data_IF_137541827375
#
_entry.id   IF_137541827375
#
_cell.length_a   1.000
_cell.length_b   1.000
_cell.length_c   1.000
_cell.angle_alpha   90.00
_cell.angle_beta   90.00
_cell.angle_gamma   90.00
#
_symmetry.space_group_name_H-M   'P 1'
#
loop_
_entity.id
_entity.type
_entity.pdbx_description
1 polymer ?
#
# COMPACT_ATOMS: atom_id res chain seq x y z
N UNK A 1 -5.75 26.35 14.47
CA UNK A 1 -4.54 24.83 13.30
C UNK A 1 -4.44 25.79 12.08
N UNK A 2 -3.88 26.52 11.63
CA UNK A 2 -2.89 26.93 10.42
C UNK A 2 -2.86 26.21 10.23
N UNK A 3 -3.10 25.56 8.91
CA UNK A 3 -1.80 24.78 7.69
C UNK A 3 -1.04 25.45 7.66
N UNK A 4 0.34 24.84 7.82
CA UNK A 4 1.15 25.02 6.90
C UNK A 4 0.87 25.18 5.53
N UNK A 5 1.64 26.14 4.67
CA UNK A 5 1.66 27.07 3.32
C UNK A 5 1.96 25.70 2.64
N UNK A 6 1.85 25.50 0.96
CA UNK A 6 2.40 24.72 0.38
C UNK A 6 3.56 25.27 0.31
N UNK A 7 4.63 24.42 0.11
CA UNK A 7 6.16 24.68 -0.41
C UNK A 7 5.84 25.23 -1.96
N UNK A 8 6.04 26.37 -2.31
CA UNK A 8 6.37 27.34 -3.23
C UNK A 8 6.92 26.42 -4.67
N UNK A 9 6.56 26.65 -5.62
CA UNK A 9 6.95 25.35 -6.97
C UNK A 9 8.12 25.96 -6.70
N UNK A 10 9.41 25.12 -6.45
CA UNK A 10 10.68 25.62 -7.66
C UNK A 10 10.82 25.18 -8.63
N UNK A 11 10.89 25.98 -9.60
CA UNK A 11 11.29 25.41 -11.25
C UNK A 11 12.16 24.73 -11.46
N UNK A 12 12.95 24.13 -10.57
CA UNK A 12 13.94 23.45 -10.58
C UNK A 12 13.40 21.73 -10.39
N UNK A 13 11.72 21.66 -10.27
CA UNK A 13 11.39 20.07 -9.79
C UNK A 13 10.72 19.57 -10.99
N UNK A 14 10.01 20.79 -12.18
CA UNK A 14 9.21 20.28 -13.47
C UNK A 14 9.57 19.41 -14.28
N UNK A 15 10.75 19.00 -14.43
CA UNK A 15 11.31 17.75 -15.02
C UNK A 15 10.61 16.18 -14.67
N UNK A 16 10.67 15.97 -14.07
CA UNK A 16 10.07 14.58 -13.31
C UNK A 16 9.01 14.36 -13.43
N UNK A 17 7.76 14.99 -12.93
CA UNK A 17 6.26 15.60 -13.17
C UNK A 17 5.99 15.35 -14.66
N UNK A 18 7.04 15.38 -15.81
CA UNK A 18 6.64 15.11 -16.87
C UNK A 18 7.20 14.25 -17.61
N UNK A 19 7.95 13.32 -16.98
CA UNK A 19 8.71 12.03 -17.20
C UNK A 19 7.49 10.68 -16.49
N UNK A 20 6.83 11.46 -15.57
CA UNK A 20 5.55 10.27 -15.09
C UNK A 20 4.40 10.22 -15.67
N UNK A 21 4.30 11.50 -16.34
CA UNK A 21 3.19 11.88 -17.02
C UNK A 21 3.19 11.34 -18.59
N UNK A 22 4.70 11.22 -19.10
CA UNK A 22 4.69 10.22 -20.66
C UNK A 22 5.34 8.99 -20.08
N UNK A 23 5.27 8.22 -18.83
CA UNK A 23 5.33 6.84 -18.22
C UNK A 23 3.71 6.21 -18.90
N UNK A 24 2.50 7.42 -18.23
CA UNK A 24 1.59 6.60 -18.08
C UNK A 24 0.84 7.20 -19.84
N UNK A 25 1.38 7.56 -20.45
CA UNK A 25 1.04 8.08 -21.88
C UNK A 25 1.57 7.25 -23.03
N UNK A 26 2.44 6.37 -22.30
CA UNK A 26 3.35 5.53 -23.42
C UNK A 26 2.82 3.79 -23.13
N UNK A 27 2.66 3.94 -21.41
CA UNK A 27 1.81 2.84 -21.06
C UNK A 27 0.40 2.12 -21.74
N UNK A 28 -0.01 4.03 -21.61
CA UNK A 28 -1.75 3.60 -22.65
C UNK A 28 -1.66 3.10 -24.12
N UNK A 29 -0.56 3.48 -24.94
CA UNK A 29 -0.32 3.11 -26.19
C UNK A 29 -0.29 1.57 -26.55
N UNK A 30 -0.34 1.07 -24.94
CA UNK A 30 -0.14 -0.62 -25.33
C UNK A 30 -1.46 -0.81 -25.50
N UNK A 31 -2.40 -0.18 -25.41
CA UNK A 31 -3.61 -0.36 -25.82
C UNK A 31 -4.34 0.11 -27.51
N UNK A 32 -3.63 0.96 -27.34
CA UNK A 32 -4.02 2.19 -28.89
C UNK A 32 -3.24 1.68 -29.95
N UNK A 33 -1.80 1.49 -29.91
CA UNK A 33 -1.19 0.98 -30.56
C UNK A 33 0.47 0.64 -29.93
N UNK A 34 0.47 -0.92 -29.87
CA UNK A 34 0.95 -1.57 -29.42
C UNK A 34 2.87 -1.38 -30.07
N UNK A 35 2.92 -1.52 -31.22
CA UNK A 35 3.88 -1.35 -32.14
C UNK A 35 5.08 -0.40 -31.56
N UNK A 36 3.86 0.76 -30.93
CA UNK A 36 4.91 2.39 -30.72
C UNK A 36 5.29 1.97 -29.03
N UNK A 37 4.20 1.36 -28.09
CA UNK A 37 4.64 0.93 -27.29
C UNK A 37 5.87 0.21 -27.00
N UNK A 38 5.62 -1.26 -27.96
CA UNK A 38 7.06 -1.92 -27.60
C UNK A 38 8.13 -1.33 -28.08
N UNK A 39 8.31 0.00 -28.52
CA UNK A 39 9.44 0.55 -29.21
C UNK A 39 10.00 1.86 -27.69
N UNK A 40 8.60 2.81 -27.76
CA UNK A 40 8.85 3.76 -26.57
C UNK A 40 9.53 3.13 -25.20
N UNK A 41 8.83 2.12 -24.66
CA UNK A 41 9.18 1.82 -23.12
C UNK A 41 10.38 1.09 -22.92
N UNK A 42 10.59 0.64 -24.04
CA UNK A 42 12.07 -0.02 -23.28
C UNK A 42 13.20 1.76 -23.55
N UNK A 43 12.76 2.50 -24.36
CA UNK A 43 13.73 3.64 -24.83
C UNK A 43 13.92 4.45 -22.88
N UNK A 44 12.30 4.26 -22.90
CA UNK A 44 12.17 5.39 -21.11
C UNK A 44 12.58 4.33 -20.42
N UNK A 45 12.71 3.23 -20.31
CA UNK A 45 13.31 2.90 -19.38
C UNK A 45 15.15 2.47 -19.14
N UNK A 46 15.06 2.05 -20.74
CA UNK A 46 16.90 2.34 -20.56
C UNK A 46 17.76 3.57 -20.30
N UNK A 47 16.99 4.84 -20.38
CA UNK A 47 16.89 6.80 -20.46
C UNK A 47 17.27 6.41 -18.50
N UNK A 48 16.45 5.63 -18.17
CA UNK A 48 16.02 5.94 -16.29
C UNK A 48 16.80 5.11 -16.11
N UNK A 49 17.32 3.76 -16.53
CA UNK A 49 18.48 2.46 -15.49
C UNK A 49 19.78 3.67 -15.75
N UNK A 50 19.96 4.63 -17.51
CA UNK A 50 21.49 5.21 -17.42
C UNK A 50 21.20 6.23 -16.33
N UNK A 51 20.45 6.53 -16.16
CA UNK A 51 20.47 7.97 -15.25
C UNK A 51 20.33 7.50 -13.86
N UNK A 52 19.92 6.56 -13.40
CA UNK A 52 20.03 6.08 -12.21
C UNK A 52 21.88 5.89 -11.74
N UNK A 53 21.94 4.96 -12.95
CA UNK A 53 23.20 4.34 -12.58
C UNK A 53 24.22 5.79 -12.47
N UNK A 54 24.36 6.36 -13.19
CA UNK A 54 25.28 7.92 -13.67
C UNK A 54 25.21 8.72 -12.17
N UNK A 55 23.98 8.68 -11.70
CA UNK A 55 23.45 9.49 -10.33
C UNK A 55 23.86 8.84 -8.89
N UNK A 56 23.28 7.68 -8.77
CA UNK A 56 23.84 6.78 -7.58
C UNK A 56 25.02 6.75 -7.07
N UNK A 57 26.25 6.83 -7.86
CA UNK A 57 27.98 7.31 -7.11
C UNK A 57 27.76 8.24 -7.02
N UNK A 58 27.29 9.28 -7.11
CA UNK A 58 27.46 10.84 -6.55
C UNK A 58 26.32 10.95 -5.69
N UNK A 59 25.12 10.54 -5.08
CA UNK A 59 24.24 10.41 -4.41
C UNK A 59 24.87 11.36 -2.88
N UNK A 60 24.52 12.53 -2.25
CA UNK A 60 24.92 13.04 -1.39
C UNK A 60 24.64 12.24 0.13
N UNK A 61 23.43 11.89 0.15
CA UNK A 61 22.49 11.38 1.23
C UNK A 61 23.09 9.83 2.14
N UNK A 62 23.83 9.10 1.28
CA UNK A 62 24.33 8.00 1.33
C UNK A 62 24.06 7.35 3.23
N UNK A 63 24.56 7.99 3.84
CA UNK A 63 24.23 7.73 5.13
C UNK A 63 22.89 8.11 6.01
N UNK A 64 22.02 9.18 5.20
CA UNK A 64 20.77 8.69 5.95
C UNK A 64 19.91 8.39 5.38
N UNK A 65 20.20 7.62 4.06
CA UNK A 65 19.07 6.57 3.50
C UNK A 65 20.13 4.97 3.86
N UNK A 66 21.07 5.14 4.48
CA UNK A 66 21.49 3.62 5.26
C UNK A 66 20.71 3.49 6.82
N UNK A 67 20.65 4.93 7.54
CA UNK A 67 19.60 4.95 8.56
C UNK A 67 18.51 4.93 8.91
N UNK A 68 18.05 4.51 7.14
CA UNK A 68 16.55 4.64 7.01
C UNK A 68 16.20 3.46 6.31
N UNK A 69 17.39 2.52 6.13
CA UNK A 69 17.28 1.27 5.48
C UNK A 69 16.46 0.15 6.76
N UNK A 70 16.81 0.17 8.16
CA UNK A 70 16.11 -0.38 9.15
C UNK A 70 14.79 -0.80 9.15
N UNK A 71 14.40 0.59 9.28
CA UNK A 71 12.76 0.68 9.03
C UNK A 71 12.21 0.38 7.92
N UNK A 72 12.71 0.87 7.09
CA UNK A 72 12.56 0.28 5.45
C UNK A 72 11.84 -1.17 5.83
N UNK A 73 13.37 -2.05 5.74
CA UNK A 73 13.31 -3.35 5.37
C UNK A 73 12.20 -3.49 6.86
N UNK A 74 11.98 -3.24 7.98
CA UNK A 74 11.36 -3.52 9.13
C UNK A 74 9.72 -3.21 8.56
N UNK A 75 9.41 -2.37 7.51
CA UNK A 75 7.84 -2.21 7.13
C UNK A 75 7.57 -3.01 6.34
N UNK A 76 8.95 -3.36 5.04
CA UNK A 76 8.03 -4.90 4.25
C UNK A 76 8.36 -6.14 4.57
N UNK A 77 8.75 -6.12 6.29
CA UNK A 77 8.31 -7.14 6.83
C UNK A 77 6.86 -7.32 7.61
N UNK A 78 6.29 -5.94 7.92
CA UNK A 78 4.86 -5.91 8.17
C UNK A 78 4.06 -6.21 7.27
N UNK A 79 4.66 -5.60 6.19
CA UNK A 79 3.71 -5.60 4.95
C UNK A 79 3.48 -6.89 4.06
N UNK A 80 4.61 -7.59 4.65
CA UNK A 80 4.27 -9.29 3.66
C UNK A 80 3.32 -9.93 4.89
N UNK A 81 3.33 -9.75 6.61
CA UNK A 81 2.40 -10.00 7.34
C UNK A 81 1.72 -9.20 7.00
N UNK A 82 0.79 -8.17 6.86
CA UNK A 82 -0.53 -8.16 6.44
C UNK A 82 -0.62 -8.48 5.15
N UNK A 83 -0.27 -9.32 4.02
CA UNK A 83 -0.30 -9.71 3.01
C UNK A 83 -0.68 -11.03 3.72
N UNK A 84 0.26 -11.72 4.34
CA UNK A 84 -0.60 -12.90 4.63
C UNK A 84 -1.52 -13.38 5.52
N UNK A 85 -2.09 -12.51 6.14
CA UNK A 85 -3.30 -12.36 6.94
C UNK A 85 -4.52 -12.11 5.95
N UNK A 86 -4.07 -11.01 5.12
CA UNK A 86 -5.52 -10.87 4.36
C UNK A 86 -5.53 -11.99 3.47
N UNK A 87 -4.59 -12.60 2.96
CA UNK A 87 -5.03 -13.94 1.83
C UNK A 87 -5.49 -15.47 2.88
N UNK A 88 -4.79 -15.44 4.03
CA UNK A 88 -5.72 -16.29 4.90
C UNK A 88 -7.12 -15.90 5.22
N UNK A 89 -7.57 -14.87 5.61
CA UNK A 89 -8.73 -14.08 6.18
C UNK A 89 -9.72 -14.29 4.74
N UNK A 90 -9.14 -13.66 3.57
CA UNK A 90 -9.78 -14.14 2.32
C UNK A 90 -10.20 -15.16 1.98
N UNK A 91 -9.32 -16.04 2.07
CA UNK A 91 -9.26 -17.38 2.39
C UNK A 91 -10.56 -18.35 2.86
N UNK A 92 -10.04 -17.92 4.55
CA UNK A 92 -10.92 -18.69 5.28
C UNK A 92 -12.46 -18.10 5.49
N UNK A 93 -13.03 -17.09 4.80
CA UNK A 93 -14.27 -16.16 4.79
C UNK A 93 -15.25 -16.90 3.74
N UNK A 94 -14.42 -16.96 2.76
CA UNK A 94 -14.92 -17.49 1.45
C UNK A 94 -14.94 -18.96 1.46
N UNK A 95 -14.10 -19.63 2.01
CA UNK A 95 -14.28 -21.36 2.73
C UNK A 95 -15.06 -21.58 3.76
N UNK A 96 -15.62 -20.70 4.92
CA UNK A 96 -16.34 -20.65 6.07
C UNK A 96 -17.73 -20.79 5.16
N UNK A 97 -18.28 -19.50 4.43
CA UNK A 97 -19.52 -19.58 4.38
C UNK A 97 -20.04 -20.25 3.06
N UNK A 98 -18.85 -21.16 2.14
CA UNK A 98 -19.20 -21.89 1.18
C UNK A 98 -20.32 -21.01 -0.16
N UNK A 99 -19.57 -21.38 -1.06
CA UNK A 99 -19.72 -21.53 -2.76
C UNK A 99 -21.47 -20.85 -2.62
N UNK A 100 -22.77 -21.56 -2.06
CA UNK A 100 -23.77 -21.47 -2.04
C UNK A 100 -24.07 -19.93 -1.51
N UNK A 101 -23.42 -19.55 -0.51
CA UNK A 101 -23.86 -18.04 -0.01
C UNK A 101 -23.47 -17.25 -0.94
N UNK A 102 -22.11 -17.17 -1.18
CA UNK A 102 -21.83 -15.98 -2.27
C UNK A 102 -22.71 -15.80 -3.69
N UNK A 103 -23.16 -16.94 -4.11
CA UNK A 103 -23.87 -17.14 -5.20
C UNK A 103 -25.61 -16.60 -4.83
N UNK A 104 -26.34 -17.16 -4.01
CA UNK A 104 -27.78 -16.86 -3.61
C UNK A 104 -27.86 -15.40 -2.67
N UNK A 105 -26.79 -14.76 -2.30
CA UNK A 105 -26.72 -13.34 -1.35
C UNK A 105 -26.91 -12.52 -2.71
N UNK A 106 -27.72 -11.51 -2.83
CA UNK A 106 -27.95 -10.21 -3.56
C UNK A 106 -27.23 -9.38 -3.52
N UNK A 107 -26.17 -8.33 -4.39
CA UNK A 107 -25.39 -7.74 -3.91
C UNK A 107 -26.37 -6.36 -3.26
N UNK A 108 -25.57 -5.67 -2.52
CA UNK A 108 -26.32 -4.27 -1.95
C UNK A 108 -26.80 -3.24 -2.45
N UNK A 109 -27.63 -2.81 -2.57
CA UNK A 109 -28.28 -1.53 -3.21
C UNK A 109 -26.92 -0.29 -3.13
N UNK A 110 -26.40 -0.11 -4.21
CA UNK A 110 -25.60 1.31 -4.36
C UNK A 110 -25.79 2.25 -5.59
N UNK A 111 -26.12 3.10 -4.38
CA UNK A 111 -26.89 4.56 -4.94
C UNK A 111 -25.55 5.30 -6.47
N UNK A 112 -24.23 5.05 -5.46
CA UNK A 112 -23.19 5.79 -6.67
C UNK A 112 -22.78 5.10 -7.40
N UNK A 113 -23.19 3.77 -7.71
CA UNK A 113 -23.69 2.92 -9.04
C UNK A 113 -24.33 3.04 -10.08
N UNK A 114 -25.23 3.60 -9.68
CA UNK A 114 -26.62 4.26 -10.40
C UNK A 114 -26.51 5.71 -10.67
N UNK A 115 -25.78 6.24 -10.18
CA UNK A 115 -25.27 7.57 -10.74
C UNK A 115 -24.46 7.67 -11.75
N UNK A 116 -23.38 6.88 -11.75
CA UNK A 116 -22.46 6.39 -13.30
C UNK A 116 -22.93 5.86 -13.79
N UNK A 117 -24.13 4.74 -13.97
CA UNK A 117 -25.08 4.78 -14.78
C UNK A 117 -25.45 5.61 -15.54
N UNK A 118 -26.38 6.48 -14.64
CA UNK A 118 -27.12 7.40 -15.05
C UNK A 118 -26.76 8.57 -16.01
N UNK A 119 -25.63 8.71 -15.63
CA UNK A 119 -24.58 9.75 -16.02
C UNK A 119 -23.88 8.99 -17.50
N UNK A 120 -23.82 7.98 -17.55
CA UNK A 120 -23.24 7.85 -18.97
C UNK A 120 -24.37 6.92 -19.78
N UNK A 121 -25.92 7.67 -19.28
CA UNK A 121 -27.08 7.59 -19.94
C UNK A 121 -26.87 9.11 -20.91
N UNK A 122 -26.75 9.84 -19.78
CA UNK A 122 -26.59 11.07 -20.25
C UNK A 122 -25.73 12.08 -20.92
N UNK A 123 -24.44 11.77 -20.82
CA UNK A 123 -22.81 11.88 -21.34
C UNK A 123 -23.23 11.96 -22.76
N UNK A 124 -22.30 12.92 -23.76
CA UNK A 124 -21.49 12.55 -24.54
C UNK A 124 -20.80 11.28 -24.63
N UNK A 125 -21.46 10.18 -26.02
CA UNK A 125 -20.05 9.20 -26.08
C UNK A 125 -18.61 9.15 -26.05
N UNK A 126 -18.29 10.65 -26.31
CA UNK A 126 -16.64 10.61 -26.42
C UNK A 126 -16.55 11.01 -24.44
N UNK A 127 -17.11 11.15 -23.94
CA UNK A 127 -16.57 11.22 -22.29
C UNK A 127 -17.17 9.91 -21.88
N UNK A 128 -18.16 9.65 -22.28
CA UNK A 128 -18.59 8.04 -21.64
C UNK A 128 -17.15 7.44 -21.99
N UNK A 129 -16.66 7.51 -23.12
CA UNK A 129 -15.31 6.22 -24.22
C UNK A 129 -14.09 6.70 -22.67
N UNK A 130 -14.01 8.25 -22.13
CA UNK A 130 -13.21 8.32 -21.84
C UNK A 130 -13.33 7.69 -20.29
N UNK A 131 -14.27 8.11 -19.53
CA UNK A 131 -14.28 7.52 -18.08
C UNK A 131 -14.21 5.86 -18.66
N UNK A 132 -14.62 5.29 -19.05
CA UNK A 132 -14.35 3.73 -19.33
C UNK A 132 -13.37 3.24 -19.73
N UNK A 133 -12.20 4.56 -20.46
CA UNK A 133 -10.74 3.66 -20.56
C UNK A 133 -10.27 3.42 -19.68
N UNK A 134 -9.36 2.43 -19.80
CA UNK A 134 -8.34 2.08 -18.98
C UNK A 134 -6.82 2.81 -19.06
N UNK A 135 -6.57 4.28 -18.46
CA UNK A 135 -5.64 5.18 -18.56
C UNK A 135 -4.75 4.77 -17.19
N UNK A 136 -5.22 4.18 -16.09
CA UNK A 136 -4.59 3.94 -15.27
C UNK A 136 -5.03 2.86 -14.35
N UNK A 137 -4.06 2.47 -13.95
CA UNK A 137 -4.71 0.31 -12.85
C UNK A 137 -2.99 1.32 -11.80
N UNK A 138 -3.49 -0.42 -10.96
CA UNK A 138 -2.83 -0.09 -9.90
C UNK A 138 -1.07 -0.43 -10.38
N UNK A 139 -0.05 -1.06 -11.32
CA UNK A 139 0.67 -1.06 -11.58
C UNK A 139 1.39 0.59 -11.64
N UNK A 140 0.66 1.07 -12.68
CA UNK A 140 0.95 2.82 -12.90
C UNK A 140 0.73 4.16 -11.73
N UNK A 141 0.40 3.34 -10.48
CA UNK A 141 0.44 3.92 -8.67
C UNK A 141 1.87 3.43 -8.08
N UNK A 142 1.98 2.02 -8.35
CA UNK A 142 3.07 1.48 -7.93
C UNK A 142 4.41 1.95 -8.35
N UNK A 143 4.41 2.69 -10.21
CA UNK A 143 5.43 2.98 -10.91
C UNK A 143 5.27 4.65 -10.26
N UNK A 144 4.54 5.84 -10.02
CA UNK A 144 4.55 6.65 -10.02
C UNK A 144 4.87 7.03 -8.35
N UNK A 145 4.82 5.55 -7.26
CA UNK A 145 5.58 5.98 -6.28
C UNK A 145 7.25 5.43 -6.32
N UNK A 146 7.42 4.59 -7.06
CA UNK A 146 8.99 4.15 -7.69
C UNK A 146 9.54 5.29 -8.15
N UNK A 147 9.07 6.20 -9.22
CA UNK A 147 9.38 7.38 -9.77
C UNK A 147 9.86 8.19 -8.58
N UNK A 148 9.28 8.46 -7.64
CA UNK A 148 9.23 9.55 -6.71
C UNK A 148 10.70 9.13 -5.59
N UNK A 149 11.27 7.97 -5.77
CA UNK A 149 13.09 7.30 -5.50
C UNK A 149 13.56 7.82 -6.53
N UNK A 150 13.43 8.08 -7.68
CA UNK A 150 14.39 9.30 -9.13
C UNK A 150 14.29 10.09 -8.76
N UNK A 151 13.20 11.01 -7.71
CA UNK A 151 12.97 12.40 -7.73
C UNK A 151 14.15 12.41 -5.97
N UNK A 152 14.19 11.72 -5.82
CA UNK A 152 15.28 11.55 -4.52
C UNK A 152 16.87 11.54 -5.10
N UNK A 153 16.71 10.80 -5.79
CA UNK A 153 18.47 10.93 -6.26
C UNK A 153 18.58 11.50 -7.40
N UNK A 154 17.66 12.41 -7.47
CA UNK A 154 17.91 13.82 -8.87
C UNK A 154 17.76 15.35 -7.60
N UNK A 155 17.85 14.83 -6.24
CA UNK A 155 17.65 15.82 -4.97
C UNK A 155 16.53 16.67 -4.93
N UNK A 156 15.27 16.33 -5.99
CA UNK A 156 14.20 17.11 -6.59
C UNK A 156 12.82 16.46 -5.49
N UNK A 157 13.09 16.13 -4.70
CA UNK A 157 12.26 15.76 -3.07
C UNK A 157 13.42 15.59 -2.09
N UNK A 158 13.15 15.75 -0.96
CA UNK A 158 13.49 16.29 0.48
C UNK A 158 13.80 14.46 0.77
N UNK A 159 15.20 14.05 0.77
CA UNK A 159 15.73 12.90 1.07
C UNK A 159 15.52 12.73 2.46
N UNK A 160 15.79 11.48 3.22
CA UNK A 160 15.70 10.39 2.61
C UNK A 160 14.57 9.51 1.79
N UNK A 161 15.20 8.80 0.62
CA UNK A 161 14.10 8.01 0.06
C UNK A 161 13.87 6.72 0.53
N UNK A 162 15.00 6.06 1.16
CA UNK A 162 14.15 4.76 2.14
C UNK A 162 12.89 5.37 2.56
N UNK A 163 13.32 6.39 3.63
CA UNK A 163 12.50 7.04 5.01
C UNK A 163 11.31 6.96 4.13
N UNK A 164 11.26 7.72 3.03
CA UNK A 164 9.82 8.18 2.26
C UNK A 164 8.95 6.58 2.28
N UNK A 165 10.01 5.36 1.53
CA UNK A 165 10.04 4.20 1.53
C UNK A 165 8.98 3.55 2.23
N UNK A 166 9.70 3.61 3.69
CA UNK A 166 9.06 3.06 5.29
C UNK A 166 8.18 3.64 5.44
N UNK A 167 7.87 4.85 5.18
CA UNK A 167 6.46 5.78 5.60
C UNK A 167 5.54 4.76 4.87
N UNK A 168 6.17 4.95 3.44
CA UNK A 168 4.79 4.31 2.46
C UNK A 168 4.66 3.14 2.70
N UNK A 169 5.22 2.25 2.85
CA UNK A 169 4.95 0.57 3.27
C UNK A 169 4.65 0.25 4.42
N UNK A 170 4.73 1.33 5.59
CA UNK A 170 4.16 1.28 7.02
C UNK A 170 2.64 1.57 6.96
N UNK A 171 2.31 2.92 6.64
CA UNK A 171 1.16 3.06 6.41
C UNK A 171 0.24 2.29 5.21
N UNK A 172 0.51 1.80 4.56
CA UNK A 172 -0.04 0.32 3.21
C UNK A 172 -0.16 -0.60 4.07
N UNK A 173 0.73 -1.04 5.27
CA UNK A 173 0.49 -2.44 5.98
C UNK A 173 -0.61 -2.33 7.02
N UNK A 174 -0.60 -0.82 7.66
CA UNK A 174 -1.81 -0.87 8.75
C UNK A 174 -2.87 -0.43 8.13
N UNK A 175 -2.96 0.31 6.72
CA UNK A 175 -4.40 0.03 6.21
C UNK A 175 -4.79 -1.22 5.33
N UNK A 176 -4.04 -2.03 5.11
CA UNK A 176 -4.63 -3.52 4.24
C UNK A 176 -4.80 -4.40 5.97
N UNK A 177 -4.01 -3.97 6.86
CA UNK A 177 -4.71 -4.88 8.02
C UNK A 177 -5.65 -4.65 8.69
N UNK A 178 -5.98 -2.86 9.03
CA UNK A 178 -7.46 -2.99 9.24
C UNK A 178 -8.13 -3.43 8.48
N UNK A 179 -7.80 -2.62 6.86
CA UNK A 179 -9.14 -3.59 5.95
C UNK A 179 -9.81 -5.41 6.46
N UNK A 180 -8.44 -6.06 6.49
CA UNK A 180 -8.54 -7.47 6.55
C UNK A 180 -9.28 -7.76 8.13
N UNK A 181 -9.31 -6.88 8.69
CA UNK A 181 -9.77 -7.51 10.64
C UNK A 181 -11.10 -6.55 10.34
N UNK A 182 -11.41 -5.62 9.30
CA UNK A 182 -12.55 -5.37 9.61
C UNK A 182 -13.70 -6.23 8.64
N UNK A 183 -12.89 -6.53 7.60
CA UNK A 183 -13.19 -7.56 6.75
C UNK A 183 -13.66 -9.01 7.28
N UNK A 184 -12.79 -9.91 8.01
CA UNK A 184 -12.80 -10.89 8.63
C UNK A 184 -13.53 -11.13 10.15
N UNK A 185 -14.16 -9.47 10.32
CA UNK A 185 -15.09 -9.42 11.92
C UNK A 185 -16.50 -9.26 10.92
N UNK A 186 -16.56 -8.52 9.53
CA UNK A 186 -18.10 -8.68 9.52
C UNK A 186 -17.63 -8.92 7.97
N UNK A 187 -18.36 -9.67 7.28
CA UNK A 187 -18.79 -10.18 6.03
C UNK A 187 -19.94 -9.29 4.99
N UNK A 188 -19.20 -8.66 3.96
CA UNK A 188 -20.18 -8.36 2.99
C UNK A 188 -20.85 -8.81 2.04
N UNK A 189 -21.80 -9.20 1.36
CA UNK A 189 -21.81 -9.83 -0.33
C UNK A 189 -21.18 -8.88 -0.96
N UNK A 190 -20.66 -10.17 -2.12
CA UNK A 190 -19.91 -9.19 -3.43
C UNK A 190 -20.45 -8.64 -4.07
N UNK A 191 -20.19 -7.25 -5.00
CA UNK A 191 -20.73 -6.71 -6.38
C UNK A 191 -20.45 -7.37 -7.05
N UNK A 192 -20.41 -8.88 -7.40
CA UNK A 192 -20.49 -9.68 -8.44
C UNK A 192 -20.64 -11.24 -7.48
N UNK A 193 -21.63 -11.50 -7.42
CA UNK A 193 -22.01 -13.01 -6.73
C UNK A 193 -21.70 -14.21 -7.42
N UNK A 194 -21.26 -13.93 -8.89
CA UNK A 194 -20.69 -15.07 -9.74
C UNK A 194 -19.48 -15.71 -9.75
N UNK A 195 -18.23 -14.47 -9.42
CA UNK A 195 -16.81 -14.42 -9.18
C UNK A 195 -16.51 -15.07 -8.08
N UNK A 196 -16.98 -15.55 -7.20
CA UNK A 196 -16.36 -16.71 -6.26
C UNK A 196 -16.21 -18.10 -6.89
N UNK A 197 -17.16 -18.35 -7.50
CA UNK A 197 -17.72 -19.73 -8.35
C UNK A 197 -16.56 -20.09 -9.08
N UNK A 198 -15.96 -19.16 -9.89
CA UNK A 198 -14.65 -19.55 -11.44
C UNK A 198 -13.80 -19.26 -10.20
N UNK A 199 -13.44 -18.56 -9.54
CA UNK A 199 -12.31 -18.20 -8.86
C UNK A 199 -11.62 -19.32 -7.54
N UNK A 200 -13.11 -19.57 -7.05
CA UNK A 200 -12.39 -20.62 -5.90
C UNK A 200 -13.23 -21.87 -5.79
N UNK A 201 -12.32 -22.59 -5.75
CA UNK A 201 -13.02 -24.65 -5.40
C UNK A 201 -13.06 -24.49 -3.88
N UNK A 202 -14.01 -24.02 -3.22
CA UNK A 202 -14.77 -24.49 -2.06
C UNK A 202 -15.61 -25.17 -1.90
N UNK A 203 -16.01 -26.05 -0.53
CA UNK A 203 -17.41 -26.39 -0.82
C UNK A 203 -18.34 -25.64 -0.63
N UNK A 204 -19.59 -26.31 -1.22
CA UNK A 204 -20.52 -25.47 -1.75
C UNK A 204 -21.66 -24.99 -0.38
N UNK A 205 -21.23 -26.00 0.65
CA UNK A 205 -21.92 -25.68 1.69
C UNK A 205 -21.69 -24.64 2.87
N UNK A 206 -21.56 -23.78 3.98
CA UNK A 206 -20.98 -23.57 4.93
C UNK A 206 -20.86 -24.55 5.76
N UNK A 207 -19.60 -23.91 6.47
CA UNK A 207 -18.67 -24.86 7.17
C UNK A 207 -20.05 -25.35 8.53
N UNK A 208 -19.95 -26.57 9.44
CA UNK A 208 -20.82 -26.99 9.89
C UNK A 208 -20.69 -25.69 11.77
N UNK A 209 -19.88 -25.55 12.08
CA UNK A 209 -19.57 -24.40 13.15
C UNK A 209 -20.80 -23.30 12.91
N UNK A 210 -20.96 -22.44 11.69
CA UNK A 210 -21.26 -21.28 10.86
C UNK A 210 -22.74 -21.48 10.85
N UNK A 211 -23.08 -23.05 10.42
CA UNK A 211 -24.52 -23.17 10.18
C UNK A 211 -25.47 -23.26 11.19
N UNK A 212 -24.88 -22.85 12.63
CA UNK A 212 -25.73 -22.71 13.64
C UNK A 212 -26.11 -20.92 13.79
N UNK A 213 -25.41 -20.11 13.50
CA UNK A 213 -25.40 -18.90 13.94
C UNK A 213 -25.65 -17.84 12.60
N UNK A 214 -25.90 -18.36 11.41
CA UNK A 214 -25.50 -18.06 9.88
C UNK A 214 -27.32 -18.06 9.43
N UNK A 215 -28.12 -19.13 9.83
CA UNK A 215 -29.20 -19.29 8.97
C UNK A 215 -30.60 -18.28 9.60
N UNK A 216 -31.19 -18.06 8.81
CA UNK A 216 -31.72 -16.49 8.74
C UNK A 216 -32.15 -15.65 9.33
N UNK A 217 -32.25 -14.70 10.32
CA UNK A 217 -32.78 -13.56 11.04
C UNK A 217 -33.83 -12.98 9.65
N UNK A 218 -33.53 -12.98 8.16
CA UNK A 218 -33.85 -12.41 7.37
C UNK A 218 -35.40 -12.48 7.04
N UNK A 219 -35.72 -14.13 6.74
CA UNK A 219 -36.75 -14.47 6.35
C UNK A 219 -37.93 -14.82 8.19
N UNK A 220 -37.20 -15.36 9.15
CA UNK A 220 -38.04 -15.25 10.17
C UNK A 220 -37.74 -14.19 11.67
N UNK A 221 -38.87 -13.28 11.61
CA UNK A 221 -38.42 -12.32 12.37
C UNK A 221 -38.90 -12.96 14.14
N UNK A 222 -39.45 -14.23 13.98
CA UNK A 222 -39.45 -14.68 15.11
C UNK A 222 -38.23 -15.33 15.95
N UNK A 223 -37.51 -15.72 15.09
CA UNK A 223 -35.73 -15.94 15.41
C UNK A 223 -35.20 -14.93 15.56
N UNK A 224 -34.99 -13.38 15.00
CA UNK A 224 -34.51 -12.69 15.36
C UNK A 224 -34.84 -12.05 16.98
N UNK A 225 -36.23 -12.27 17.25
CA UNK A 225 -36.62 -11.63 18.18
C UNK A 225 -36.30 -12.75 19.62
N UNK A 226 -36.05 -13.94 19.19
CA UNK A 226 -35.12 -14.65 20.45
C UNK A 226 -33.90 -14.39 20.40
N UNK A 227 -33.15 -14.13 19.04
CA UNK A 227 -32.00 -13.95 19.35
C UNK A 227 -31.64 -12.59 20.22
N UNK A 228 -31.94 -11.50 19.92
CA UNK A 228 -32.36 -10.33 20.71
C UNK A 228 -32.77 -10.52 22.28
N UNK A 229 -33.59 -11.37 22.99
CA UNK A 229 -34.01 -11.77 23.83
C UNK A 229 -33.15 -12.64 24.74
N UNK A 230 -32.80 -13.60 23.83
CA UNK A 230 -31.75 -14.84 24.74
C UNK A 230 -30.74 -14.70 24.73
N UNK A 231 -30.19 -14.04 23.59
CA UNK A 231 -28.68 -14.17 23.11
C UNK A 231 -28.13 -15.45 23.00
N UNK A 232 -29.50 -16.49 22.46
CA UNK A 232 -29.01 -17.65 22.07
C UNK A 232 -28.69 -17.94 20.65
N UNK A 233 -27.10 -18.92 19.99
CA UNK A 233 -27.49 -18.92 18.82
C UNK A 233 -28.92 -20.41 18.18
N UNK A 234 -29.21 -20.22 16.64
CA UNK A 234 -30.57 -21.01 16.75
C UNK A 234 -30.43 -22.53 17.56
N UNK A 235 -31.30 -23.05 18.64
CA UNK A 235 -31.48 -23.82 18.75
C UNK A 235 -31.14 -25.28 18.06
N UNK A 236 -30.54 -26.06 18.13
CA UNK A 236 -30.29 -27.42 17.34
C UNK A 236 -31.21 -27.76 16.11
N UNK A 237 -31.54 -26.94 14.98
CA UNK A 237 -31.56 -27.41 13.83
C UNK A 237 -30.64 -28.93 13.60
N UNK A 238 -31.22 -30.25 13.62
CA UNK A 238 -30.43 -31.46 12.77
C UNK A 238 -29.50 -31.14 12.02
N UNK A 239 -28.66 -30.36 12.06
CA UNK A 239 -27.56 -30.12 10.91
C UNK A 239 -26.95 -31.44 10.61
N UNK A 240 -28.31 -32.20 9.48
CA UNK A 240 -27.95 -32.77 8.49
C UNK A 240 -26.17 -33.59 8.57
N UNK A 241 -26.47 -34.89 8.63
CA UNK A 241 -24.80 -35.38 8.98
C UNK A 241 -23.27 -34.92 8.67
N UNK A 242 -22.48 -34.62 9.24
CA UNK A 242 -21.73 -33.80 8.17
C UNK A 242 -20.92 -34.59 7.61
N UNK A 243 -21.13 -33.89 6.19
CA UNK A 243 -20.21 -34.83 4.80
C UNK A 243 -19.02 -34.62 5.11
N UNK A 244 -18.35 -35.82 4.89
CA UNK A 244 -16.88 -35.95 4.86
C UNK A 244 -16.08 -35.29 4.01
N UNK A 245 -15.63 -34.09 4.89
CA UNK A 245 -14.78 -32.82 3.99
C UNK A 245 -13.47 -32.97 3.88
N UNK A 246 -12.85 -33.07 2.98
CA UNK A 246 -11.47 -33.54 2.72
C UNK A 246 -10.42 -32.76 3.77
N UNK A 247 -9.97 -33.49 4.36
CA UNK A 247 -8.73 -33.46 5.40
C UNK A 247 -7.42 -34.09 5.66
N UNK A 248 -6.38 -33.33 4.65
CA UNK A 248 -4.95 -33.67 4.51
C UNK A 248 -4.20 -33.56 5.37
N UNK A 249 -3.40 -34.28 5.78
CA UNK A 249 -2.54 -34.39 6.92
C UNK A 249 -1.26 -33.47 6.69
N UNK A 250 -1.42 -32.48 7.57
CA UNK A 250 -0.21 -31.31 6.89
C UNK A 250 0.44 -31.03 7.89
N UNK A 251 0.36 -31.86 8.84
CA UNK A 251 1.65 -32.21 10.21
C UNK A 251 1.17 -31.34 11.17
N UNK A 252 2.14 -29.79 12.05
CA UNK A 252 1.66 -28.72 12.86
C UNK A 252 1.12 -27.68 12.15
N UNK A 253 0.51 -27.56 10.85
CA UNK A 253 -0.08 -26.70 10.42
C UNK A 253 -1.68 -27.94 9.88
N UNK A 254 -1.96 -28.58 10.71
CA UNK A 254 -3.25 -29.15 10.55
C UNK A 254 -4.37 -28.40 10.97
N UNK A 255 -4.02 -27.67 11.63
CA UNK A 255 -4.93 -26.70 12.22
C UNK A 255 -5.40 -25.97 11.17
N UNK A 256 -4.81 -25.17 10.57
CA UNK A 256 -5.40 -24.71 9.23
C UNK A 256 -6.59 -25.60 8.32
N UNK A 257 -6.99 -26.74 8.08
CA UNK A 257 -7.33 -27.44 7.78
C UNK A 257 -9.04 -26.60 8.07
N UNK A 258 -9.73 -26.23 9.58
CA UNK A 258 -10.81 -26.09 9.37
C UNK A 258 -11.42 -24.43 9.04
N UNK A 259 -9.92 -23.74 8.93
CA UNK A 259 -9.79 -22.52 8.29
C UNK A 259 -10.03 -22.24 7.04
N UNK A 260 -9.16 -22.91 6.30
CA UNK A 260 -8.80 -22.91 4.66
C UNK A 260 -9.88 -24.15 3.74
N UNK A 261 -10.24 -25.29 4.25
CA UNK A 261 -11.16 -26.03 3.94
C UNK A 261 -10.28 -26.16 2.43
N UNK A 262 -9.95 -27.53 2.45
CA UNK A 262 -9.06 -27.51 1.55
C UNK A 262 -10.07 -28.81 0.13
N UNK A 263 -9.71 -28.95 -1.36
CA UNK A 263 -10.92 -29.61 -2.08
C UNK A 263 -9.52 -30.92 -2.17
N UNK A 264 -10.34 -32.10 -2.34
CA UNK A 264 -9.38 -32.85 -3.21
C UNK A 264 -8.56 -32.73 -4.68
N UNK A 265 -9.12 -31.55 -5.42
CA UNK A 265 -9.26 -31.13 -6.21
C UNK A 265 -7.52 -30.18 -6.36
N UNK A 266 -7.89 -29.28 -5.19
CA UNK A 266 -6.63 -28.08 -4.86
C UNK A 266 -5.07 -28.62 -5.00
N UNK A 267 -4.96 -29.86 -4.61
CA UNK A 267 -3.39 -30.26 -4.46
C UNK A 267 -3.19 -30.03 -2.72
N UNK A 268 -1.87 -31.13 -1.89
CA UNK A 268 -1.53 -31.51 -0.55
C UNK A 268 -1.47 -30.27 0.36
N UNK A 269 -0.91 -29.30 -0.68
CA UNK A 269 -0.18 -28.29 -0.03
C UNK A 269 -1.15 -26.96 0.77
N UNK A 270 -0.73 -26.80 1.57
CA UNK A 270 -1.33 -25.35 2.47
C UNK A 270 -0.96 -23.96 1.92
N UNK A 271 -0.15 -24.14 1.40
CA UNK A 271 0.61 -22.80 0.90
C UNK A 271 0.02 -22.72 -0.48
N UNK A 272 0.01 -23.72 -1.31
CA UNK A 272 -1.04 -23.44 -2.94
C UNK A 272 -2.50 -22.88 -2.63
N UNK A 273 -3.03 -23.11 -1.70
CA UNK A 273 -3.94 -22.40 -1.28
C UNK A 273 -4.23 -21.18 -1.39
N UNK A 274 -3.33 -20.59 -0.36
CA UNK A 274 -2.94 -19.45 -0.16
C UNK A 274 -2.51 -18.36 -1.31
N UNK A 275 -1.89 -19.14 -2.24
CA UNK A 275 -1.50 -17.97 -3.60
C UNK A 275 -2.57 -18.43 -3.90
N UNK A 276 -3.64 -18.79 -4.26
CA UNK A 276 -4.75 -18.73 -4.27
C UNK A 276 -5.64 -17.86 -4.22
N UNK A 277 -5.48 -17.53 -3.18
CA UNK A 277 -6.33 -16.54 -2.40
C UNK A 277 -6.47 -15.15 -2.20
N UNK A 278 -6.53 -14.81 -3.75
CA UNK A 278 -6.31 -13.47 -3.90
C UNK A 278 -7.67 -12.60 -4.19
N UNK A 279 -7.57 -12.03 -3.42
CA UNK A 279 -9.09 -11.09 -3.25
C UNK A 279 -9.50 -10.35 -4.56
N UNK A 280 -11.09 -10.06 -4.42
CA UNK A 280 -11.50 -9.48 -5.52
C UNK A 280 -12.93 -9.49 -5.82
N UNK A 281 -13.25 -10.96 -5.23
CA UNK A 281 -14.72 -11.57 -5.13
C UNK A 281 -15.23 -11.78 -4.33
N UNK A 282 -14.68 -11.16 -2.88
CA UNK A 282 -14.91 -11.06 -1.68
C UNK A 282 -15.05 -9.25 -2.05
N UNK A 283 -15.90 -8.46 -1.14
CA UNK A 283 -15.93 -7.33 -0.48
C UNK A 283 -15.17 -6.99 0.62
N UNK A 284 -14.31 -6.47 0.87
CA UNK A 284 -12.91 -5.94 2.12
C UNK A 284 -13.39 -4.97 2.79
N UNK A 285 -14.92 -4.46 2.72
CA UNK A 285 -15.34 -3.07 3.29
C UNK A 285 -13.97 -1.71 2.40
N UNK A 286 -13.31 -1.62 2.17
CA UNK A 286 -12.77 -0.86 1.41
C UNK A 286 -11.65 -0.83 -0.07
N UNK A 287 -11.62 -0.74 -0.98
CA UNK A 287 -11.20 -1.01 -1.83
C UNK A 287 -9.47 -0.61 -1.51
N UNK A 288 -8.53 -1.86 -1.84
CA UNK A 288 -6.81 -1.83 -1.84
C UNK A 288 -6.20 -1.05 -2.69
N UNK A 289 -6.93 -1.74 -4.22
CA UNK A 289 -6.43 -0.58 -5.48
C UNK A 289 -6.42 1.11 -5.03
N UNK A 290 -7.27 1.44 -4.59
CA UNK A 290 -8.03 2.75 -3.75
C UNK A 290 -7.06 3.43 -2.68
N UNK A 291 -6.76 2.29 -2.15
CA UNK A 291 -6.06 2.74 -1.06
C UNK A 291 -4.40 2.83 -1.67
N UNK A 292 -3.52 2.38 -2.21
CA UNK A 292 -2.40 2.66 -3.06
C UNK A 292 -2.47 3.78 -3.96
N UNK A 293 -3.37 3.99 -4.49
CA UNK A 293 -4.03 5.01 -5.43
C UNK A 293 -3.46 6.47 -4.26
N UNK A 294 -4.37 6.62 -3.28
CA UNK A 294 -4.22 7.79 -2.79
C UNK A 294 -2.96 8.11 -1.63
N UNK A 295 -2.63 6.81 -0.82
CA UNK A 295 -1.32 7.05 -0.93
C UNK A 295 0.09 7.30 -1.69
N UNK A 296 -0.03 6.88 -2.95
CA UNK A 296 0.96 7.23 -3.95
C UNK A 296 0.57 8.97 -4.50
N UNK A 297 -0.78 9.33 -4.29
CA UNK A 297 -1.12 10.70 -4.44
C UNK A 297 -0.78 11.41 -2.91
N UNK A 298 -0.78 10.94 -2.24
CA UNK A 298 -0.37 11.90 -1.10
C UNK A 298 0.98 12.40 -0.92
N UNK A 299 1.92 10.57 -1.21
CA UNK A 299 3.35 10.84 -1.34
C UNK A 299 3.55 12.00 -2.03
N UNK A 300 2.81 11.77 -3.79
CA UNK A 300 3.28 13.05 -4.73
C UNK A 300 2.90 14.08 -3.71
N UNK A 301 1.68 14.37 -3.72
CA UNK A 301 0.96 16.26 -3.00
C UNK A 301 2.27 16.27 -2.43
N UNK A 302 2.91 15.52 -1.54
CA UNK A 302 3.88 16.01 -0.11
C UNK A 302 5.27 16.48 -1.03
N UNK A 303 5.48 15.61 -1.97
CA UNK A 303 6.90 15.86 -3.09
C UNK A 303 6.99 17.14 -4.19
N UNK A 304 6.02 17.25 -5.06
CA UNK A 304 5.32 17.62 -6.33
C UNK A 304 3.69 18.29 -5.91
N UNK A 305 4.18 19.69 -5.18
CA UNK A 305 3.01 20.54 -5.47
C UNK A 305 2.55 20.89 -7.06
N UNK A 306 1.07 21.33 -6.97
CA UNK A 306 0.66 22.12 -8.70
C UNK A 306 -0.05 21.35 -9.09
N UNK A 307 -0.12 21.10 -10.57
CA UNK A 307 -0.25 20.82 -12.03
C UNK A 307 0.01 19.32 -11.44
N UNK A 308 0.99 18.69 -11.47
CA UNK A 308 0.86 17.27 -11.31
C UNK A 308 0.34 16.63 -10.53
N UNK A 309 0.54 17.26 -8.78
CA UNK A 309 -0.45 16.85 -8.13
C UNK A 309 -2.01 16.65 -8.11
N UNK A 310 -2.55 17.78 -8.75
CA UNK A 310 -3.87 17.75 -9.09
C UNK A 310 -4.46 16.67 -10.22
N UNK A 311 -3.37 16.34 -11.10
CA UNK A 311 -3.16 14.99 -12.30
C UNK A 311 -3.54 14.27 -11.50
N UNK A 312 -2.69 13.53 -10.73
CA UNK A 312 -2.76 12.27 -9.85
C UNK A 312 -4.02 12.33 -9.24
N UNK A 313 -4.77 13.52 -8.47
CA UNK A 313 -5.82 12.99 -7.89
C UNK A 313 -7.14 13.29 -8.58
N UNK A 314 -6.85 13.53 -10.14
CA UNK A 314 -8.07 13.34 -11.16
C UNK A 314 -7.87 11.88 -11.39
N UNK A 315 -6.87 11.42 -11.55
CA UNK A 315 -6.09 9.70 -12.28
C UNK A 315 -6.66 9.31 -10.79
N UNK A 316 -6.85 9.54 -9.48
CA UNK A 316 -7.28 8.86 -8.53
C UNK A 316 -9.04 8.58 -8.40
N UNK A 317 -9.61 10.13 -9.01
CA UNK A 317 -10.97 10.17 -9.06
C UNK A 317 -11.09 8.87 -10.18
N UNK A 318 -10.64 8.73 -11.40
CA UNK A 318 -10.88 8.00 -12.51
C UNK A 318 -10.73 6.66 -12.49
N UNK A 319 -9.86 6.53 -11.22
CA UNK A 319 -10.10 4.69 -10.92
C UNK A 319 -11.39 4.60 -10.28
N UNK A 320 -11.52 5.73 -8.89
CA UNK A 320 -12.48 5.76 -8.18
C UNK A 320 -13.78 4.96 -8.81
N UNK A 321 -13.74 5.88 -10.43
CA UNK A 321 -15.22 6.07 -10.74
C UNK A 321 -15.11 4.21 -11.83
N UNK A 322 -13.82 3.78 -12.18
CA UNK A 322 -13.51 2.61 -12.69
C UNK A 322 -13.84 1.73 -11.99
N UNK A 323 -13.40 1.29 -10.56
CA UNK A 323 -13.52 0.31 -10.03
C UNK A 323 -15.40 0.59 -9.81
N UNK A 324 -15.92 1.33 -9.29
CA UNK A 324 -17.30 1.10 -9.32
C UNK A 324 -18.53 0.88 -10.39
N UNK A 325 -17.95 1.59 -11.50
CA UNK A 325 -18.32 0.88 -12.91
C UNK A 325 -18.32 -0.55 -13.12
N UNK A 326 -17.38 -0.79 -13.13
CA UNK A 326 -16.80 -2.53 -13.29
C UNK A 326 -17.51 -3.55 -12.49
N UNK A 327 -17.91 -2.69 -11.29
CA UNK A 327 -18.59 -3.55 -9.88
C UNK A 327 -17.06 -4.30 -9.67
N UNK A 328 -15.97 -4.04 -9.36
CA UNK A 328 -15.42 -4.23 -8.42
C UNK A 328 -15.09 -3.92 -7.06
N UNK A 329 -15.93 -2.81 -6.41
CA UNK A 329 -16.52 -2.25 -5.42
C UNK A 329 -17.29 -1.56 -5.05
N UNK A 330 -18.18 -1.56 -4.01
CA UNK A 330 -19.33 -0.68 -3.70
C UNK A 330 -18.64 0.73 -4.36
N UNK A 331 -19.36 2.02 -4.02
CA UNK A 331 -18.97 2.94 -4.05
C UNK A 331 -18.46 3.74 -2.88
N UNK A 332 -19.03 3.35 -1.92
CA UNK A 332 -18.76 3.26 -0.46
C UNK A 332 -17.16 2.70 -0.33
N UNK A 333 -16.99 1.60 -0.82
CA UNK A 333 -15.49 0.78 -0.28
C UNK A 333 -14.60 2.07 -0.87
N UNK A 334 -14.85 2.73 -2.05
CA UNK A 334 -13.51 3.60 -2.76
C UNK A 334 -13.64 5.16 -1.90
N UNK A 335 -14.37 5.04 -1.53
CA UNK A 335 -14.82 6.88 -0.94
C UNK A 335 -14.50 6.86 0.12
N UNK A 336 -14.72 5.18 1.39
CA UNK A 336 -13.27 4.65 2.10
C UNK A 336 -12.73 4.73 2.04
N UNK A 337 -11.84 3.97 1.09
CA UNK A 337 -10.51 4.08 1.14
C UNK A 337 -9.79 5.20 0.64
N UNK A 338 -10.46 6.40 0.08
CA UNK A 338 -10.04 7.80 0.42
C UNK A 338 -10.00 8.55 1.35
N UNK A 339 -10.60 8.96 1.96
CA UNK A 339 -10.72 9.26 3.17
C UNK A 339 -9.55 8.14 4.52
N UNK A 340 -10.06 7.39 4.51
CA UNK A 340 -8.92 6.23 5.17
C UNK A 340 -7.62 6.47 4.72
N UNK A 341 -6.96 6.41 3.67
CA UNK A 341 -5.73 6.39 3.58
C UNK A 341 -5.54 7.83 3.45
N UNK A 342 -5.95 9.31 3.08
CA UNK A 342 -5.59 9.90 3.91
C UNK A 342 -5.10 10.45 5.38
N UNK A 343 -6.53 10.08 5.95
CA UNK A 343 -6.07 9.88 7.52
C UNK A 343 -5.38 9.12 8.05
N UNK A 344 -4.89 7.79 7.10
CA UNK A 344 -3.94 7.04 7.70
C UNK A 344 -2.10 7.70 7.40
N UNK A 345 -2.12 8.68 6.10
CA UNK A 345 -1.21 9.18 5.39
C UNK A 345 -0.79 10.02 6.84
N UNK A 346 -1.56 10.96 7.29
CA UNK A 346 -1.18 12.05 8.21
C UNK A 346 -1.30 11.69 9.33
N UNK A 347 -2.23 10.25 10.29
CA UNK A 347 -1.74 10.11 11.03
C UNK A 347 -0.24 9.17 11.51
N UNK A 348 0.31 8.42 10.50
CA UNK A 348 1.88 7.69 10.18
C UNK A 348 2.38 8.78 10.23
N UNK A 349 2.36 10.27 9.69
CA UNK A 349 3.30 11.35 9.86
C UNK A 349 4.12 11.86 10.70
N UNK A 350 3.51 11.49 12.16
CA UNK A 350 4.36 11.80 13.30
C UNK A 350 5.64 10.98 13.70
N UNK A 351 5.60 9.84 13.05
CA UNK A 351 6.71 9.02 13.31
C UNK A 351 7.63 9.10 12.63
N UNK A 352 7.37 9.74 11.00
CA UNK A 352 8.56 9.96 10.83
C UNK A 352 8.85 11.71 10.38
N UNK A 353 8.29 12.38 11.36
CA UNK A 353 8.42 13.78 11.51
C UNK A 353 9.49 13.60 12.74
N UNK A 354 9.32 13.02 13.09
CA UNK A 354 10.49 12.97 14.59
C UNK A 354 12.08 12.83 14.47
N UNK A 355 12.23 12.05 13.40
CA UNK A 355 13.74 12.24 12.97
C UNK A 355 14.64 13.57 12.28
N UNK A 356 13.19 13.97 11.90
CA UNK A 356 13.56 15.69 11.24
C UNK A 356 13.90 16.29 12.44
N UNK A 357 12.64 16.32 13.22
CA UNK A 357 13.04 17.78 14.63
C UNK A 357 13.84 16.52 15.62
N UNK A 358 14.90 15.50 16.00
CA UNK A 358 15.84 15.29 16.25
C UNK A 358 17.12 16.06 15.36
N UNK A 359 17.05 15.95 14.14
CA UNK A 359 18.51 16.95 13.32
C UNK A 359 17.75 18.71 14.10
N UNK A 360 16.59 18.88 14.12
CA UNK A 360 16.33 20.03 14.30
C UNK A 360 17.03 20.56 15.52
N UNK A 361 16.54 20.04 16.52
CA UNK A 361 16.47 20.05 17.62
C UNK A 361 18.26 19.88 18.12
N UNK A 362 19.03 19.36 17.07
CA UNK A 362 20.59 19.19 17.55
C UNK A 362 21.04 20.56 16.80
N UNK A 363 20.61 21.01 15.64
CA UNK A 363 20.67 22.39 15.09
C UNK A 363 20.45 23.41 15.59
N UNK A 364 18.97 23.78 16.69
CA UNK A 364 18.92 24.46 17.43
C UNK A 364 19.99 24.77 18.69
N UNK A 365 20.12 23.36 19.08
CA UNK A 365 21.24 23.63 20.36
C UNK A 365 22.64 23.56 20.00
N UNK A 366 22.85 23.27 18.40
CA UNK A 366 24.44 23.66 17.85
C UNK A 366 24.39 25.64 17.89
N UNK A 367 22.97 25.91 17.12
CA UNK A 367 23.31 27.83 17.45
C UNK A 367 23.03 28.08 18.72
N UNK A 368 22.36 27.54 19.48
CA UNK A 368 22.85 28.19 20.91
C UNK A 368 23.90 27.73 21.70
N UNK A 369 24.67 26.71 21.39
CA UNK A 369 26.39 26.87 21.52
C UNK A 369 26.60 28.29 20.77
N UNK A 370 26.90 28.50 19.89
CA UNK A 370 27.60 28.97 19.09
C UNK A 370 27.32 30.18 19.34
N UNK A 371 25.73 30.97 19.90
CA UNK A 371 25.55 32.26 20.46
C UNK A 371 25.98 32.52 21.54
N UNK A 372 25.87 31.65 22.58
CA UNK A 372 26.82 31.45 23.98
C UNK A 372 28.33 31.67 24.06
N UNK A 373 28.48 31.23 23.07
CA UNK A 373 30.11 31.18 22.56
C UNK A 373 31.00 32.31 22.12
N UNK A 374 30.02 33.53 21.29
CA UNK A 374 30.13 34.41 20.66
C UNK A 374 30.02 35.95 22.16
N UNK A 375 28.62 35.00 22.85
CA UNK A 375 28.64 36.36 24.47
C UNK A 375 29.75 35.99 24.97
N UNK A 376 30.14 34.72 25.57
CA UNK A 376 31.29 34.39 25.99
C UNK A 376 32.82 35.10 25.92
N UNK A 377 32.58 35.25 24.39
CA UNK A 377 34.10 35.42 24.22
C UNK A 377 33.64 37.33 24.45
N UNK A 378 32.83 37.96 24.18
CA UNK A 378 32.70 39.13 24.26
C UNK A 378 33.15 39.73 25.69
N UNK A 379 32.49 38.51 26.53
CA UNK A 379 32.86 38.94 28.01
C UNK A 379 34.17 38.40 28.53
N UNK A 380 34.93 38.19 27.48
CA UNK A 380 36.03 37.73 28.31
C UNK A 380 36.17 36.65 29.26
N UNK A 381 35.50 36.09 29.21
CA UNK A 381 34.69 35.26 30.29
C UNK A 381 35.55 33.26 29.47
N UNK A 382 36.75 33.36 29.59
CA UNK A 382 37.57 32.08 29.19
C UNK A 382 37.34 30.87 30.00
N UNK A 383 36.93 30.83 30.96
CA UNK A 383 36.46 29.73 31.82
C UNK A 383 35.23 28.55 30.76
N UNK A 384 33.93 30.11 30.51
CA UNK A 384 32.47 29.58 30.19
C UNK A 384 32.95 29.49 28.59
N UNK A 385 33.65 29.45 27.63
CA UNK A 385 34.63 29.57 26.54
C UNK A 385 35.22 27.92 26.61
N UNK A 386 36.39 27.46 27.55
CA UNK A 386 36.39 25.96 27.92
C UNK A 386 35.53 25.00 27.82
N UNK A 387 34.35 25.63 28.62
CA UNK A 387 33.74 24.34 28.69
C UNK A 387 32.89 24.47 27.52
N UNK A 388 32.01 25.51 27.02
CA UNK A 388 31.19 25.27 25.93
C UNK A 388 32.26 24.88 25.09
N UNK A 389 33.09 25.03 24.71
CA UNK A 389 33.66 24.00 23.50
C UNK A 389 34.23 22.46 24.16
N UNK A 390 34.67 22.37 25.16
CA UNK A 390 34.34 20.77 25.61
C UNK A 390 33.29 20.10 25.30
N UNK A 391 32.13 20.66 25.61
CA UNK A 391 30.65 20.33 25.75
C UNK A 391 30.41 20.07 23.89
N UNK A 392 31.00 20.82 23.03
CA UNK A 392 31.09 20.52 21.61
C UNK A 392 32.08 19.19 21.21
N UNK A 393 33.16 19.56 21.75
CA UNK A 393 34.13 18.09 21.52
C UNK A 393 33.83 16.66 21.97
N UNK A 394 33.04 16.77 23.35
CA UNK A 394 32.33 15.60 23.37
C UNK A 394 30.84 15.32 22.44
N UNK A 395 29.94 16.30 22.21
CA UNK A 395 29.06 16.35 21.14
C UNK A 395 29.30 15.58 19.83
N UNK A 396 31.00 16.31 19.13
CA UNK A 396 31.51 15.96 18.37
C UNK A 396 32.08 14.70 18.75
N UNK A 397 32.90 14.27 18.93
CA UNK A 397 33.76 12.90 19.32
C UNK A 397 32.58 11.61 19.10
N UNK A 398 31.14 11.70 20.04
CA UNK A 398 29.96 10.85 20.11
C UNK A 398 29.89 10.85 18.46
N UNK A 399 29.39 11.59 17.91
CA UNK A 399 29.18 12.24 16.73
C UNK A 399 30.04 11.47 15.59
N UNK A 400 31.22 11.57 15.76
CA UNK A 400 32.10 11.33 14.76
C UNK A 400 32.76 9.62 15.06
N UNK A 401 32.31 9.30 16.09
CA UNK A 401 32.28 7.70 16.40
C UNK A 401 31.44 6.92 15.71
N UNK A 402 29.90 7.54 15.57
CA UNK A 402 28.96 6.96 15.14
C UNK A 402 29.05 7.38 13.14
N UNK A 403 29.28 8.61 12.86
CA UNK A 403 30.01 9.01 11.51
C UNK A 403 30.95 8.09 10.81
N UNK A 404 31.89 8.06 11.74
CA UNK A 404 33.03 6.64 11.01
C UNK A 404 32.77 5.31 11.13
N UNK A 405 31.80 4.98 11.61
CA UNK A 405 31.03 3.61 11.23
C UNK A 405 30.15 3.74 10.40
N UNK A 406 29.93 4.99 10.32
CA UNK A 406 28.57 4.87 8.81
C UNK A 406 28.92 5.27 7.35
N UNK A 407 30.38 5.98 7.61
CA UNK A 407 31.41 5.95 6.42
C UNK A 407 31.90 5.22 6.06
N UNK A 408 32.58 4.04 6.92
CA UNK A 408 33.06 2.89 6.42
C UNK A 408 32.49 2.09 6.14
N UNK A 409 30.88 1.65 6.12
CA UNK A 409 29.52 0.98 5.06
C UNK A 409 29.44 1.80 4.39
N UNK A 410 29.20 2.91 4.32
CA UNK A 410 28.21 3.95 3.40
C UNK A 410 29.04 4.33 1.92
N UNK A 411 30.45 3.98 2.28
CA UNK A 411 31.25 3.75 0.57
C UNK A 411 30.85 2.61 0.27
N UNK A 412 30.17 1.50 0.21
CA UNK A 412 30.40 0.03 -0.22
C UNK A 412 28.71 0.33 -0.30
N UNK A 413 27.87 0.96 0.22
CA UNK A 413 26.84 0.93 0.56
C UNK A 413 25.98 1.32 -1.20
N UNK A 414 26.40 2.41 -1.95
CA UNK A 414 26.11 2.50 -3.04
C UNK A 414 26.08 1.00 -3.98
N UNK A 415 27.51 0.59 -3.87
CA UNK A 415 27.77 -0.13 -4.63
C UNK A 415 26.96 -2.15 -4.65
N UNK A 416 26.71 -1.79 -3.08
CA UNK A 416 25.72 -3.10 -2.45
C UNK A 416 24.27 -2.93 -3.12
N UNK A 417 24.25 -1.63 -2.95
CA UNK A 417 22.14 -0.89 -3.86
C UNK A 417 22.19 -1.52 -5.06
N UNK A 418 23.31 -0.95 -5.61
CA UNK A 418 23.35 -1.35 -7.33
C UNK A 418 23.19 -3.20 -7.44
N UNK A 419 24.08 -3.83 -6.69
CA UNK A 419 24.64 -5.32 -7.02
C UNK A 419 23.55 -5.92 -6.52
N UNK A 420 22.95 -5.68 -5.29
CA UNK A 420 21.41 -6.11 -4.84
C UNK A 420 20.91 -5.80 -5.96
N UNK A 421 19.92 -5.27 -6.28
CA UNK A 421 19.21 -4.46 -7.53
C UNK A 421 18.82 -5.44 -9.13
N UNK A 422 20.85 -5.32 -9.55
CA UNK A 422 21.00 -6.13 -10.40
C UNK A 422 20.63 -7.72 -10.06
N UNK A 423 20.91 -8.12 -9.10
CA UNK A 423 20.85 -9.36 -8.58
C UNK A 423 19.32 -10.18 -8.58
N UNK A 424 18.29 -8.79 -8.08
CA UNK A 424 16.79 -9.09 -8.02
C UNK A 424 16.74 -9.11 -9.35
N UNK A 425 17.12 -8.24 -10.24
CA UNK A 425 16.64 -8.16 -11.50
C UNK A 425 16.92 -9.72 -12.44
N UNK A 426 18.16 -10.29 -12.47
CA UNK A 426 18.63 -11.45 -13.19
C UNK A 426 17.80 -12.59 -11.95
N UNK A 427 17.67 -12.46 -11.22
CA UNK A 427 16.48 -13.52 -10.53
C UNK A 427 15.28 -13.50 -11.12
N UNK A 428 14.84 -11.89 -11.35
CA UNK A 428 13.18 -12.53 -11.68
C UNK A 428 13.34 -13.00 -13.42
N UNK A 429 14.66 -12.19 -14.16
CA UNK A 429 14.88 -12.59 -15.44
C UNK A 429 14.80 -14.45 -15.51
N UNK A 430 15.31 -14.80 -14.60
CA UNK A 430 15.52 -15.87 -14.50
C UNK A 430 14.79 -17.27 -14.24
N UNK A 431 13.82 -16.63 -12.91
CA UNK A 431 12.99 -17.15 -12.54
C UNK A 431 11.42 -17.16 -13.01
N UNK A 432 11.03 -16.12 -13.51
CA UNK A 432 9.70 -16.13 -14.05
C UNK A 432 9.93 -16.41 -15.40
N UNK A 433 8.78 -16.68 -16.08
CA UNK A 433 8.36 -17.14 -17.40
C UNK A 433 8.54 -16.28 -18.39
N UNK A 434 7.99 -15.08 -17.48
CA UNK A 434 7.47 -13.54 -18.41
C UNK A 434 8.58 -12.34 -18.48
N UNK A 435 9.81 -12.94 -18.08
CA UNK A 435 11.02 -12.07 -17.86
C UNK A 435 10.40 -10.74 -16.33
#
# INVERSE_FOLDING_TARGET
MRLPAPPRPTTKNAGLGVAAISYIAIDYLLHVSPAWHSRLMPVLWIFLALAALARVPYYRHWSEEFRSLIPFVASIVFMLAALLYEAISVRSVTAVLGLQWHRNQPPLPDSGQWILLALNEKLPSAIVALLRAPIIGLHHYLMLFIMLAFSVLCDSVKAPGFGLGARYMFTMAIGRLLRAISFASTIFPSPRPWCADGRFRVPAHPHPWLQKYYIPYQSDHIAIRQVIRLDEAYGMFDIGKPVGEYRPNWGAMSFLIDFLRPTASEGPTWYSLLKKAEGGCNDLIYSGHMLVAVLTAMAWTEAYGGYSSALVWLLVAHSAQREVQERHHYSVDCVVAIYVGILLWKMTGFLWSNTVTYSDRRLAKLKKIEGRLIQASKDSNMDKVRELLKQLESSDEESTFSKGRANKYGRWFPFAVIGFALAVVLLAFTLTSDG
#
